data_IF_653962885031
#
_entry.id   IF_653962885031
#
_cell.length_a   1.000
_cell.length_b   1.000
_cell.length_c   1.000
_cell.angle_alpha   90.00
_cell.angle_beta   90.00
_cell.angle_gamma   90.00
#
_symmetry.space_group_name_H-M   'P 1'
#
loop_
_entity.id
_entity.type
_entity.pdbx_description
1 polymer ?
#
# COMPACT_ATOMS: atom_id res chain seq x y z
N UNK A 1 3.83 4.64 23.67
CA UNK A 1 2.68 5.33 23.02
C UNK A 1 2.25 6.40 23.98
N UNK A 2 1.85 6.99 23.09
CA UNK A 2 1.24 8.65 23.69
C UNK A 2 0.18 8.76 24.69
N UNK A 3 0.88 9.38 25.75
CA UNK A 3 0.24 9.34 27.19
C UNK A 3 -0.88 9.99 27.09
N UNK A 4 -1.59 10.97 26.61
CA UNK A 4 -2.32 11.25 26.08
C UNK A 4 -3.98 10.37 25.75
N UNK A 5 -2.70 9.64 24.88
CA UNK A 5 -3.83 8.68 23.96
C UNK A 5 -4.64 7.43 25.09
N UNK A 6 -3.46 7.26 26.08
CA UNK A 6 -3.14 6.18 27.06
C UNK A 6 -4.28 6.73 27.59
N UNK A 7 -4.33 7.76 28.49
CA UNK A 7 -5.27 8.05 29.28
C UNK A 7 -6.84 8.66 28.71
N UNK A 8 -7.00 8.50 27.68
CA UNK A 8 -7.98 9.01 26.63
C UNK A 8 -8.56 7.36 26.38
N UNK A 9 -8.28 6.51 25.59
CA UNK A 9 -8.73 5.31 25.64
C UNK A 9 -9.06 4.40 26.99
N UNK A 10 -8.17 4.40 27.97
CA UNK A 10 -8.80 3.89 29.40
C UNK A 10 -9.90 4.81 29.51
N UNK A 11 -9.94 6.03 29.57
CA UNK A 11 -11.53 6.69 30.11
C UNK A 11 -12.70 6.30 29.53
N UNK A 12 -12.55 5.90 28.12
CA UNK A 12 -13.36 5.72 27.16
C UNK A 12 -13.31 4.77 26.60
N UNK A 13 -13.58 3.12 26.72
CA UNK A 13 -12.84 2.20 26.54
C UNK A 13 -13.75 1.91 24.95
N UNK A 14 -14.84 2.19 24.72
CA UNK A 14 -15.80 1.49 24.02
C UNK A 14 -15.83 2.20 22.53
N UNK A 15 -14.73 3.89 22.89
CA UNK A 15 -14.38 4.84 21.39
C UNK A 15 -14.05 4.27 20.30
N UNK A 16 -13.92 4.42 19.13
CA UNK A 16 -13.21 4.70 17.96
C UNK A 16 -12.82 5.90 17.29
N UNK A 17 -11.26 5.95 17.41
CA UNK A 17 -10.99 7.53 16.56
C UNK A 17 -11.36 7.20 14.75
N UNK A 18 -11.29 7.75 14.26
CA UNK A 18 -11.45 8.15 12.66
C UNK A 18 -10.18 9.19 12.14
N UNK A 19 -9.89 9.21 11.05
CA UNK A 19 -8.86 10.12 10.73
C UNK A 19 -8.55 11.90 11.05
N UNK A 20 -10.38 12.18 11.29
CA UNK A 20 -10.37 13.62 11.20
C UNK A 20 -10.31 13.45 12.76
N UNK A 21 -10.56 12.80 13.71
CA UNK A 21 -10.21 13.13 15.39
C UNK A 21 -8.94 13.34 16.05
N UNK A 22 -8.05 12.99 15.39
CA UNK A 22 -6.52 12.86 15.56
C UNK A 22 -5.51 13.42 14.68
N UNK A 23 -4.66 13.98 15.44
CA UNK A 23 -3.03 15.25 14.23
C UNK A 23 -1.97 14.24 15.24
N UNK A 24 -0.91 14.40 14.36
CA UNK A 24 0.47 13.84 14.99
C UNK A 24 1.15 15.13 15.61
N UNK A 25 1.33 14.76 16.99
CA UNK A 25 2.12 15.71 17.52
C UNK A 25 3.75 15.80 16.79
N UNK A 26 4.04 16.82 16.53
CA UNK A 26 5.09 17.15 16.25
C UNK A 26 6.24 16.81 17.25
N UNK A 27 7.49 16.27 16.78
CA UNK A 27 8.54 15.71 17.11
C UNK A 27 10.00 16.35 16.88
N UNK A 28 10.50 16.19 17.27
CA UNK A 28 12.31 16.26 17.00
C UNK A 28 12.85 15.51 15.54
N UNK A 29 13.06 15.73 14.54
CA UNK A 29 13.68 14.98 13.58
C UNK A 29 15.42 15.91 13.17
N UNK A 30 15.90 14.59 13.57
CA UNK A 30 17.22 14.98 12.75
C UNK A 30 17.86 14.98 11.25
N UNK A 31 16.74 14.33 11.07
CA UNK A 31 16.69 14.21 9.17
C UNK A 31 15.95 15.23 8.39
N UNK A 32 15.95 15.66 7.32
CA UNK A 32 15.27 16.13 5.67
C UNK A 32 13.90 15.51 5.22
N UNK A 33 12.81 16.08 5.28
CA UNK A 33 11.69 14.75 4.48
C UNK A 33 12.43 13.70 3.78
N UNK A 34 12.82 14.61 2.79
CA UNK A 34 13.74 13.83 1.25
C UNK A 34 14.57 11.96 1.75
N UNK A 35 15.27 12.19 2.90
CA UNK A 35 15.84 11.25 3.43
C UNK A 35 15.04 10.52 4.22
N UNK A 36 14.10 10.18 4.64
CA UNK A 36 12.70 9.47 4.83
C UNK A 36 12.89 8.08 4.43
N UNK A 37 12.93 6.96 4.84
CA UNK A 37 12.80 5.78 3.91
C UNK A 37 11.55 5.28 4.39
N UNK A 38 10.95 5.28 3.26
CA UNK A 38 9.29 4.75 2.98
C UNK A 38 9.18 3.12 2.46
N UNK A 39 10.56 2.65 2.70
CA UNK A 39 10.24 1.08 2.84
C UNK A 39 9.37 0.49 3.84
N UNK A 40 8.86 -0.35 3.46
CA UNK A 40 7.98 -1.10 4.42
C UNK A 40 8.08 -2.70 3.97
N UNK A 41 7.26 -3.63 4.89
CA UNK A 41 7.08 -5.07 4.62
C UNK A 41 5.83 -5.25 4.60
N UNK A 42 5.27 -5.87 4.02
CA UNK A 42 3.80 -5.91 2.99
C UNK A 42 3.78 -7.52 4.34
N UNK A 43 4.93 -8.60 3.62
CA UNK A 43 5.03 -9.77 4.82
C UNK A 43 5.75 -10.23 4.91
N UNK A 44 6.37 -11.40 5.83
CA UNK A 44 7.70 -11.90 6.21
C UNK A 44 8.35 -12.09 4.87
N UNK A 45 8.28 -12.29 3.76
CA UNK A 45 8.68 -12.45 2.39
C UNK A 45 8.84 -11.22 1.71
N UNK A 46 7.55 -10.15 1.22
CA UNK A 46 8.15 -8.92 0.64
C UNK A 46 8.09 -7.75 1.39
N UNK A 47 9.04 -7.38 0.69
CA UNK A 47 9.56 -5.47 0.98
C UNK A 47 9.17 -4.90 -0.21
N UNK A 48 8.53 -3.90 0.07
CA UNK A 48 8.03 -3.11 -0.71
C UNK A 48 8.62 -1.13 -0.63
N UNK A 49 9.20 -0.55 -1.23
CA UNK A 49 9.69 0.79 -1.55
C UNK A 49 8.86 1.84 -0.75
N UNK A 50 7.79 1.43 -1.00
CA UNK A 50 6.65 2.39 -0.56
C UNK A 50 5.22 1.81 0.16
N UNK A 51 4.79 2.69 1.13
CA UNK A 51 3.67 1.64 1.61
C UNK A 51 2.48 2.09 1.35
N UNK A 52 2.19 1.54 -0.28
CA UNK A 52 1.32 2.23 -0.93
C UNK A 52 0.49 0.86 -1.77
N UNK A 53 -0.57 0.49 -1.94
CA UNK A 53 -1.35 -0.75 -2.36
C UNK A 53 -2.24 -0.40 -3.40
N UNK A 54 -2.90 -0.65 -4.59
CA UNK A 54 -3.49 -0.01 -4.70
C UNK A 54 -5.34 -1.31 -4.66
N UNK A 55 -6.06 -0.77 -4.05
CA UNK A 55 -7.39 -1.19 -3.80
C UNK A 55 -8.07 -2.86 -5.17
N UNK A 56 -8.23 -3.69 -4.90
CA UNK A 56 -8.44 -4.91 -5.57
C UNK A 56 -10.04 -4.26 -5.59
N UNK A 57 -9.95 -3.65 -6.91
CA UNK A 57 -11.48 -3.09 -7.78
C UNK A 57 -11.31 -3.08 -9.31
N UNK A 58 -12.40 -3.45 -9.97
CA UNK A 58 -12.44 -3.39 -11.20
C UNK A 58 -12.49 -2.73 -11.75
N UNK A 59 -12.93 -1.26 -11.26
CA UNK A 59 -12.80 0.08 -11.53
C UNK A 59 -11.19 0.63 -11.40
N UNK A 60 -10.47 0.46 -10.88
CA UNK A 60 -9.45 0.82 -9.80
C UNK A 60 -7.61 -0.09 -10.42
N UNK A 61 -7.79 -1.42 -10.14
CA UNK A 61 -6.75 -2.37 -10.59
C UNK A 61 -6.74 -3.76 -11.39
N UNK A 62 -6.12 -3.33 -13.11
CA UNK A 62 -6.19 -4.18 -13.72
C UNK A 62 -4.56 -4.29 -14.11
N UNK A 63 -3.73 -5.38 -15.05
CA UNK A 63 -2.50 -5.10 -14.91
C UNK A 63 -1.78 -3.61 -15.20
N UNK A 64 -2.33 -2.50 -16.15
CA UNK A 64 -2.05 -1.60 -16.38
C UNK A 64 -1.27 -0.78 -15.00
N UNK A 65 -2.76 -0.62 -14.20
CA UNK A 65 -2.15 -0.01 -12.63
C UNK A 65 -1.40 -0.95 -11.76
N UNK A 66 -1.76 -2.22 -11.81
CA UNK A 66 -0.15 -2.75 -11.03
C UNK A 66 0.90 -3.16 -11.56
N UNK A 67 1.12 -2.81 -13.05
CA UNK A 67 2.66 -2.20 -13.34
C UNK A 67 3.17 -0.64 -12.78
N UNK A 68 2.17 -0.07 -12.93
CA UNK A 68 2.48 1.17 -12.52
C UNK A 68 2.99 0.96 -11.19
N UNK A 69 1.89 0.77 -10.29
CA UNK A 69 2.31 0.53 -9.25
C UNK A 69 3.39 -0.03 -8.52
N UNK A 70 3.97 -1.14 -9.03
CA UNK A 70 5.37 -1.99 -9.33
C UNK A 70 6.30 -1.40 -9.62
N UNK A 71 6.07 -0.31 -10.74
CA UNK A 71 7.52 0.92 -11.21
C UNK A 71 7.82 1.83 -10.16
N UNK A 72 6.56 2.34 -9.63
CA UNK A 72 6.43 3.02 -8.61
C UNK A 72 7.25 2.58 -6.74
N UNK A 73 7.23 1.38 -6.96
CA UNK A 73 7.83 0.49 -5.42
C UNK A 73 6.84 0.14 -4.73
N UNK A 74 5.33 0.08 -5.25
CA UNK A 74 4.28 -0.31 -4.76
C UNK A 74 3.76 -1.71 -4.95
N UNK A 75 2.68 -1.83 -4.52
CA UNK A 75 2.22 -2.99 -4.84
C UNK A 75 0.61 -2.93 -5.98
N UNK A 76 0.31 -3.74 -6.58
CA UNK A 76 -1.20 -3.72 -7.03
C UNK A 76 -1.87 -5.21 -6.96
N UNK A 77 -2.96 -4.51 -6.50
CA UNK A 77 -3.98 -6.20 -6.07
C UNK A 77 -4.48 -6.45 -7.42
N UNK A 78 -4.81 -7.07 -8.73
CA UNK A 78 -5.75 -7.32 -9.49
C UNK A 78 -7.07 -8.21 -8.53
N UNK A 79 -7.55 -7.14 -9.24
CA UNK A 79 -9.45 -7.23 -8.72
C UNK A 79 -10.35 -9.32 -8.93
N UNK A 80 -10.74 -9.76 -8.16
CA UNK A 80 -11.53 -10.66 -8.54
C UNK A 80 -13.07 -10.96 -9.26
N UNK A 81 -13.12 -9.50 -10.03
CA UNK A 81 -14.41 -9.86 -11.00
C UNK A 81 -13.99 -10.51 -12.79
N UNK A 82 -13.23 -11.09 -12.36
CA UNK A 82 -12.55 -11.56 -14.12
C UNK A 82 -12.94 -13.65 -13.50
N UNK A 83 -13.24 -13.86 -14.64
CA UNK A 83 -12.70 -15.29 -14.70
C UNK A 83 -11.42 -15.60 -14.38
N UNK A 84 -11.25 -17.01 -13.82
CA UNK A 84 -9.90 -17.51 -13.40
C UNK A 84 -8.89 -17.02 -14.20
N UNK A 85 -9.19 -17.99 -15.76
CA UNK A 85 -8.11 -17.28 -16.62
C UNK A 85 -7.75 -16.42 -17.29
N UNK A 86 -9.04 -15.23 -17.01
CA UNK A 86 -8.36 -13.85 -17.33
C UNK A 86 -7.99 -13.00 -16.31
N UNK A 87 -7.93 -13.17 -14.97
CA UNK A 87 -7.27 -12.48 -14.02
C UNK A 87 -5.75 -13.28 -13.86
N UNK A 88 -5.47 -14.66 -14.75
CA UNK A 88 -4.45 -14.67 -14.69
C UNK A 88 -3.45 -14.66 -15.87
N UNK A 89 -4.39 -14.36 -16.60
CA UNK A 89 -3.71 -13.44 -17.77
C UNK A 89 -3.23 -12.07 -17.38
N UNK A 90 -3.80 -11.28 -16.83
CA UNK A 90 -3.70 -9.87 -16.18
C UNK A 90 -2.42 -9.91 -14.87
N UNK A 91 -2.12 -10.84 -14.35
CA UNK A 91 -1.08 -11.58 -13.53
C UNK A 91 0.42 -11.76 -14.32
N UNK A 92 -0.12 -12.44 -15.12
CA UNK A 92 1.03 -12.86 -16.28
C UNK A 92 1.52 -11.73 -17.26
N UNK A 93 0.61 -10.23 -17.89
CA UNK A 93 0.83 -9.61 -18.24
C UNK A 93 2.06 -8.40 -17.36
N UNK A 94 1.72 -8.51 -15.71
CA UNK A 94 2.28 -7.93 -14.85
C UNK A 94 3.52 -8.22 -14.79
N UNK A 95 3.84 -9.72 -15.06
CA UNK A 95 5.01 -10.60 -14.53
C UNK A 95 6.14 -10.38 -15.70
N UNK A 96 5.66 -10.12 -17.07
CA UNK A 96 6.54 -10.28 -18.22
C UNK A 96 6.53 -9.02 -18.58
N UNK A 97 6.20 -7.76 -17.68
CA UNK A 97 6.49 -6.56 -18.21
C UNK A 97 8.19 -5.48 -18.46
N UNK A 98 8.62 -6.31 -17.42
CA UNK A 98 10.34 -6.24 -17.73
C UNK A 98 11.46 -7.26 -18.34
N UNK A 99 10.83 -8.54 -18.48
CA UNK A 99 11.25 -9.66 -19.56
C UNK A 99 11.23 -9.39 -20.89
N UNK A 100 10.85 -8.25 -21.14
CA UNK A 100 11.10 -8.03 -22.79
C UNK A 100 9.86 -9.14 -23.47
N UNK A 101 9.10 -9.96 -22.38
CA UNK A 101 8.25 -10.99 -23.37
C UNK A 101 7.01 -10.39 -24.06
N UNK A 102 6.55 -9.42 -23.25
CA UNK A 102 5.66 -8.63 -24.22
C UNK A 102 5.98 -6.95 -24.62
N UNK A 103 5.62 -6.82 -25.73
CA UNK A 103 5.98 -5.87 -26.59
C UNK A 103 4.65 -5.21 -26.34
N UNK A 104 4.37 -3.78 -26.17
CA UNK A 104 3.25 -2.83 -26.23
C UNK A 104 2.23 -3.60 -27.24
#
# INVERSE_FOLDING_TARGET
MNKYMDAFMKTFPYEGLTYDDVTLVTQYADFVPDEASLETKLTSRMKMKVPFISAAMDTVTEASMAIAMALAGGIGVIHKNLEEDDQAKEVSKVKNYLNGLIAA
#
